data_IF_658146108036
#
_entry.id   IF_658146108036
#
_cell.length_a   1.000
_cell.length_b   1.000
_cell.length_c   1.000
_cell.angle_alpha   90.00
_cell.angle_beta   90.00
_cell.angle_gamma   90.00
#
_symmetry.space_group_name_H-M   'P 1'
#
loop_
_entity.id
_entity.type
_entity.pdbx_description
1 polymer ?
#
# COMPACT_ATOMS: atom_id res chain seq x y z
N UNK A 1 16.18 22.16 1.62
CA UNK A 1 15.61 21.63 3.15
C UNK A 1 14.05 21.10 2.92
N UNK A 2 14.38 20.01 2.57
CA UNK A 2 12.94 19.58 2.73
C UNK A 2 12.04 19.56 3.56
N UNK A 3 10.40 19.93 3.39
CA UNK A 3 9.29 20.05 4.48
C UNK A 3 9.59 19.43 5.11
N UNK A 4 9.60 18.90 6.52
CA UNK A 4 9.31 17.50 7.12
C UNK A 4 8.04 17.74 7.77
N UNK A 5 6.87 18.00 7.24
CA UNK A 5 5.80 18.08 7.83
C UNK A 5 4.67 17.06 6.94
N UNK A 6 5.47 16.30 6.64
CA UNK A 6 4.63 15.10 6.36
C UNK A 6 4.88 13.80 6.52
N UNK A 7 6.25 13.78 6.92
CA UNK A 7 7.29 12.57 7.03
C UNK A 7 5.79 11.71 8.04
N UNK A 8 6.36 10.12 8.07
CA UNK A 8 5.30 9.33 8.82
C UNK A 8 6.15 9.06 10.28
N UNK A 9 5.52 8.93 11.31
CA UNK A 9 6.39 8.85 12.51
C UNK A 9 6.65 7.62 12.82
N UNK A 10 7.80 7.23 12.99
CA UNK A 10 8.40 5.80 13.34
C UNK A 10 7.96 5.46 15.09
N UNK A 11 7.75 6.31 15.38
CA UNK A 11 7.80 6.28 17.22
C UNK A 11 6.41 4.94 17.35
N UNK A 12 6.54 4.38 18.59
CA UNK A 12 5.04 3.88 18.32
C UNK A 12 4.39 4.38 19.43
N UNK A 13 3.19 4.12 19.72
CA UNK A 13 2.09 5.02 19.85
C UNK A 13 2.58 5.38 21.49
N UNK A 14 2.60 7.21 21.45
CA UNK A 14 2.42 7.97 22.88
C UNK A 14 1.71 7.36 23.57
N UNK A 15 1.78 7.57 25.10
CA UNK A 15 0.78 7.54 25.58
C UNK A 15 -0.68 8.40 25.62
N UNK A 16 -0.64 9.29 24.98
CA UNK A 16 -1.74 10.12 24.65
C UNK A 16 -2.41 9.27 23.35
N UNK A 17 -1.82 8.86 22.28
CA UNK A 17 -2.33 7.65 21.36
C UNK A 17 -2.41 6.61 21.75
N UNK A 18 -2.26 5.95 22.77
CA UNK A 18 -2.65 4.91 23.49
C UNK A 18 -4.23 4.99 24.41
N UNK A 19 -4.38 6.00 24.59
CA UNK A 19 -5.80 6.85 25.07
C UNK A 19 -6.68 6.73 24.14
N UNK A 20 -6.64 7.78 23.42
CA UNK A 20 -7.22 7.73 21.93
C UNK A 20 -7.66 6.70 21.64
N UNK A 21 -6.57 5.70 20.96
CA UNK A 21 -6.55 3.98 20.51
C UNK A 21 -7.29 3.33 20.83
N UNK A 22 -7.99 3.14 22.62
CA UNK A 22 -8.32 2.42 23.02
C UNK A 22 -9.67 3.38 23.09
N UNK A 23 -10.31 4.53 22.79
CA UNK A 23 -11.44 4.83 23.18
C UNK A 23 -12.18 4.66 21.17
N UNK A 24 -11.20 4.63 20.07
CA UNK A 24 -11.85 4.24 18.96
C UNK A 24 -12.16 2.61 19.04
N UNK A 25 -10.90 2.13 19.65
CA UNK A 25 -11.17 0.59 19.51
C UNK A 25 -12.83 -0.09 20.74
N UNK A 26 -13.16 0.67 21.82
CA UNK A 26 -14.22 0.64 22.27
C UNK A 26 -15.52 1.57 21.78
N UNK A 27 -15.30 2.04 21.06
CA UNK A 27 -16.77 2.73 19.78
C UNK A 27 -16.98 1.84 18.77
N UNK A 28 -15.91 0.72 18.62
CA UNK A 28 -15.71 -0.11 17.27
C UNK A 28 -15.74 -1.65 18.14
N UNK A 29 -16.30 -1.70 19.11
CA UNK A 29 -16.16 -3.01 19.70
C UNK A 29 -17.04 -3.95 19.02
N UNK A 30 -18.38 -3.59 18.47
CA UNK A 30 -19.23 -4.50 18.08
C UNK A 30 -18.46 -4.85 16.55
N UNK A 31 -18.10 -3.80 16.02
CA UNK A 31 -17.45 -4.49 14.93
C UNK A 31 -16.37 -5.46 14.96
N UNK A 32 -15.37 -5.53 15.91
CA UNK A 32 -14.43 -6.19 16.31
C UNK A 32 -14.89 -7.05 16.48
N UNK A 33 -15.97 -7.62 17.61
CA UNK A 33 -16.43 -8.82 18.19
C UNK A 33 -17.31 -9.58 16.72
N UNK A 34 -17.64 -9.17 16.03
CA UNK A 34 -17.51 -9.52 14.46
C UNK A 34 -17.23 -10.40 13.92
N UNK A 35 -16.05 -10.20 14.00
CA UNK A 35 -14.44 -10.68 13.65
C UNK A 35 -14.05 -11.72 14.26
N UNK A 36 -14.15 -13.51 13.65
CA UNK A 36 -14.07 -14.35 14.55
C UNK A 36 -12.03 -14.66 15.03
N UNK A 37 -12.38 -14.23 16.50
CA UNK A 37 -10.79 -14.28 17.18
C UNK A 37 -9.90 -13.22 16.58
N UNK A 38 -10.58 -11.61 16.73
CA UNK A 38 -9.89 -10.77 15.87
C UNK A 38 -8.11 -10.35 16.33
N UNK A 39 -7.72 -10.91 14.68
CA UNK A 39 -6.21 -10.67 14.97
C UNK A 39 -5.34 -9.11 15.44
N UNK A 40 -4.64 -9.27 16.11
CA UNK A 40 -3.83 -8.62 16.59
C UNK A 40 -3.18 -7.37 15.80
N UNK A 41 -2.42 -7.85 14.61
CA UNK A 41 -2.60 -6.42 13.71
C UNK A 41 -3.73 -5.69 13.05
N UNK A 42 -4.91 -6.89 13.38
CA UNK A 42 -5.89 -6.48 12.27
C UNK A 42 -7.02 -5.10 13.79
N UNK A 43 -6.98 -5.53 14.82
CA UNK A 43 -7.90 -4.52 15.70
C UNK A 43 -6.79 -4.03 16.62
N UNK A 44 -5.31 -4.57 17.14
CA UNK A 44 -4.52 -4.08 18.14
C UNK A 44 -4.31 -2.72 17.45
N UNK A 45 -3.30 -2.13 18.62
CA UNK A 45 -3.08 -0.69 18.91
C UNK A 45 -2.20 0.45 17.78
N UNK A 46 -1.10 -0.98 17.36
CA UNK A 46 -0.56 -0.84 16.43
C UNK A 46 -1.65 -0.20 14.78
N UNK A 47 -2.43 -1.29 14.17
CA UNK A 47 -3.09 -1.08 13.48
C UNK A 47 -4.19 0.22 13.68
N UNK A 48 -4.64 0.52 14.84
CA UNK A 48 -5.33 1.47 14.91
C UNK A 48 -4.76 2.90 15.22
N UNK A 49 -3.39 2.88 15.48
CA UNK A 49 -2.25 3.85 15.49
C UNK A 49 -2.08 4.71 14.25
N UNK A 50 -2.10 3.85 12.77
CA UNK A 50 -2.15 4.38 11.24
C UNK A 50 -3.35 4.87 10.92
N UNK A 51 -4.88 4.62 11.52
CA UNK A 51 -5.67 5.31 11.14
C UNK A 51 -5.62 6.67 12.12
N UNK A 52 -5.53 6.87 13.22
CA UNK A 52 -5.52 8.19 13.94
C UNK A 52 -4.63 8.94 13.53
N UNK A 53 -3.17 8.26 13.17
CA UNK A 53 -1.92 9.44 12.48
C UNK A 53 -2.74 9.61 11.06
N UNK A 54 -3.09 8.58 10.25
CA UNK A 54 -3.33 9.12 8.82
C UNK A 54 -4.81 10.06 8.75
N UNK A 55 -5.35 10.41 9.96
CA UNK A 55 -6.03 11.47 10.38
C UNK A 55 -5.82 12.29 11.43
N UNK A 56 -4.80 12.69 11.14
CA UNK A 56 -4.18 14.00 12.03
C UNK A 56 -4.63 13.70 13.68
N UNK A 57 -4.77 12.25 13.88
CA UNK A 57 -4.98 12.79 15.31
C UNK A 57 -6.98 12.85 15.78
N UNK A 58 -7.29 13.52 14.61
CA UNK A 58 -8.70 13.36 14.92
C UNK A 58 -9.71 11.98 15.22
N UNK A 59 -10.02 11.65 16.21
CA UNK A 59 -10.57 10.53 16.80
C UNK A 59 -11.72 10.09 16.46
N UNK A 60 -12.43 11.23 16.08
CA UNK A 60 -14.15 11.18 15.44
C UNK A 60 -13.74 10.37 13.71
N UNK A 61 -12.63 10.86 13.48
CA UNK A 61 -12.33 10.24 11.39
C UNK A 61 -12.00 9.09 11.65
N UNK A 62 -10.93 8.96 12.84
CA UNK A 62 -10.20 7.48 12.48
C UNK A 62 -11.21 6.97 13.20
N UNK A 63 -11.89 6.98 14.08
CA UNK A 63 -13.34 5.95 14.02
C UNK A 63 -13.95 5.83 13.14
N UNK A 64 -14.43 6.84 12.44
CA UNK A 64 -15.34 6.18 11.02
C UNK A 64 -14.84 5.34 10.01
N UNK A 65 -13.85 5.95 9.73
CA UNK A 65 -12.80 4.92 8.93
C UNK A 65 -12.32 3.84 9.35
N UNK A 66 -12.17 3.22 10.55
CA UNK A 66 -12.17 2.29 11.42
C UNK A 66 -12.79 1.49 11.15
N UNK A 67 -13.73 1.73 12.13
CA UNK A 67 -15.68 0.99 11.69
C UNK A 67 -15.41 0.08 10.29
N UNK A 68 -15.88 1.39 9.50
CA UNK A 68 -15.71 1.36 8.17
C UNK A 68 -15.03 0.26 7.51
N UNK A 69 -13.81 0.14 7.80
CA UNK A 69 -12.51 -0.93 7.61
C UNK A 69 -13.43 -2.42 7.96
N UNK A 70 -13.57 -2.43 9.42
CA UNK A 70 -13.89 -3.60 10.25
C UNK A 70 -15.37 -3.89 9.12
N UNK A 71 -16.16 -3.20 8.89
CA UNK A 71 -17.92 -3.56 8.44
C UNK A 71 -17.19 -3.96 7.09
N UNK A 72 -16.31 -3.91 6.15
CA UNK A 72 -15.74 -4.36 4.75
C UNK A 72 -14.85 -5.64 5.28
N UNK A 73 -14.95 -5.85 6.06
CA UNK A 73 -13.93 -6.90 6.08
C UNK A 73 -15.10 -8.31 6.59
N UNK A 74 -15.97 -7.90 7.38
CA UNK A 74 -16.89 -8.73 7.84
C UNK A 74 -17.52 -9.30 6.31
N UNK A 75 -17.82 -8.03 5.30
CA UNK A 75 -19.14 -7.90 4.52
C UNK A 75 -18.20 -8.86 3.34
N UNK A 76 -16.90 -8.16 2.84
CA UNK A 76 -16.24 -8.86 1.79
C UNK A 76 -15.56 -10.58 1.90
N UNK A 77 -15.75 -11.17 3.64
CA UNK A 77 -14.99 -12.57 4.13
C UNK A 77 -13.60 -12.31 3.80
N UNK A 78 -12.92 -11.55 3.42
CA UNK A 78 -11.38 -11.52 3.09
C UNK A 78 -10.63 -12.34 4.59
N UNK A 79 -11.15 -12.50 5.39
CA UNK A 79 -10.42 -13.34 6.32
C UNK A 79 -10.06 -14.69 5.94
N UNK A 80 -11.26 -15.24 5.55
CA UNK A 80 -10.67 -16.36 4.49
C UNK A 80 -9.54 -16.68 3.92
N UNK A 81 -9.56 -15.84 3.09
CA UNK A 81 -8.67 -15.48 2.04
C UNK A 81 -7.15 -15.62 2.78
N UNK A 82 -7.53 -14.43 4.10
CA UNK A 82 -5.92 -14.12 4.20
C UNK A 82 -4.97 -14.98 4.99
N UNK A 83 -5.58 -16.23 5.46
CA UNK A 83 -5.21 -17.62 6.13
C UNK A 83 -4.16 -17.52 5.35
N UNK A 84 -4.48 -17.90 4.32
CA UNK A 84 -3.33 -18.37 3.20
C UNK A 84 -1.85 -17.50 2.95
N UNK A 85 -2.20 -16.46 3.46
CA UNK A 85 -0.56 -15.21 3.20
C UNK A 85 0.02 -15.32 4.28
N UNK A 86 -0.91 -14.78 5.29
CA UNK A 86 -0.18 -14.13 7.21
C UNK A 86 0.56 -15.93 7.38
N UNK A 87 1.47 -15.25 8.09
CA UNK A 87 2.46 -16.38 8.82
C UNK A 87 4.01 -16.42 8.30
N UNK A 88 3.93 -16.07 6.69
CA UNK A 88 4.70 -16.33 5.64
C UNK A 88 5.85 -15.09 6.19
N UNK A 89 7.08 -16.12 6.18
CA UNK A 89 8.52 -14.92 5.97
C UNK A 89 8.20 -14.52 4.37
N UNK A 90 9.30 -13.62 3.91
CA UNK A 90 9.29 -13.12 2.64
C UNK A 90 9.44 -13.78 1.60
N UNK A 91 10.32 -14.92 1.82
CA UNK A 91 10.50 -15.56 1.03
C UNK A 91 9.42 -16.44 0.62
N UNK A 92 8.94 -17.31 1.14
CA UNK A 92 7.58 -17.95 1.32
C UNK A 92 6.32 -17.00 0.40
N UNK A 93 6.43 -16.02 0.90
CA UNK A 93 5.29 -14.96 0.46
C UNK A 93 5.44 -14.80 -0.99
N UNK A 94 6.51 -14.73 -1.49
CA UNK A 94 7.32 -14.01 -2.62
C UNK A 94 7.08 -15.36 -3.74
N UNK A 95 7.70 -16.58 -2.99
CA UNK A 95 6.89 -18.10 -3.66
C UNK A 95 5.85 -18.29 -4.04
N UNK A 96 4.77 -17.88 -2.80
CA UNK A 96 3.20 -17.59 -3.13
C UNK A 96 2.84 -16.77 -3.93
N UNK A 97 3.68 -15.59 -4.41
CA UNK A 97 2.98 -14.37 -5.20
C UNK A 97 3.85 -14.49 -6.81
N UNK A 98 4.79 -15.02 -6.43
CA UNK A 98 5.61 -14.94 -8.21
C UNK A 98 4.52 -15.97 -9.16
N UNK A 99 3.49 -16.73 -9.16
CA UNK A 99 3.15 -17.51 -9.76
C UNK A 99 1.66 -17.20 -9.87
N UNK A 100 1.40 -15.84 -9.45
CA UNK A 100 0.05 -14.98 -9.60
C UNK A 100 0.61 -13.66 -10.60
N UNK A 101 1.94 -13.76 -9.95
CA UNK A 101 1.79 -12.28 -11.00
C UNK A 101 1.85 -12.04 -12.13
N UNK A 102 1.00 -11.10 -12.19
CA UNK A 102 0.75 -10.92 -13.93
C UNK A 102 2.11 -9.91 -14.77
N UNK A 103 2.65 -10.77 -15.62
CA UNK A 103 3.73 -10.42 -16.35
C UNK A 103 3.74 -9.02 -16.92
N UNK A 104 2.30 -8.63 -17.36
CA UNK A 104 2.16 -7.14 -17.27
C UNK A 104 2.05 -6.00 -16.75
N UNK A 105 2.07 -6.50 -15.10
CA UNK A 105 2.06 -5.57 -14.27
C UNK A 105 3.19 -5.80 -13.18
N UNK A 106 4.17 -5.40 -13.23
CA UNK A 106 5.32 -6.63 -12.92
C UNK A 106 5.63 -5.58 -11.45
N UNK A 107 5.24 -6.40 -10.18
CA UNK A 107 5.27 -5.99 -9.22
C UNK A 107 6.08 -6.98 -8.22
N UNK A 108 7.03 -6.36 -7.47
CA UNK A 108 7.58 -7.06 -6.14
C UNK A 108 7.08 -6.51 -4.55
N UNK A 109 6.37 -7.16 -4.28
CA UNK A 109 5.57 -6.95 -2.88
C UNK A 109 6.69 -6.63 -1.69
N UNK A 110 7.87 -7.60 -2.03
CA UNK A 110 8.92 -7.50 -1.14
C UNK A 110 10.39 -7.22 -1.64
N UNK A 111 10.84 -6.15 -2.11
CA UNK A 111 12.55 -6.29 -2.82
C UNK A 111 13.52 -5.88 -1.34
N UNK A 112 13.45 -6.42 -0.63
CA UNK A 112 13.98 -6.25 0.84
C UNK A 112 13.85 -5.34 1.85
N UNK A 113 14.56 -4.61 2.65
CA UNK A 113 14.70 -3.58 3.43
C UNK A 113 15.43 -2.17 2.88
N UNK A 114 15.53 -1.21 3.69
CA UNK A 114 16.12 -0.17 3.83
C UNK A 114 17.21 -0.21 5.02
N UNK A 115 18.20 0.33 5.35
CA UNK A 115 18.64 0.37 6.31
C UNK A 115 18.13 0.92 7.78
N UNK A 116 17.44 1.74 7.48
CA UNK A 116 16.18 1.99 8.51
C UNK A 116 15.24 0.78 8.90
N UNK A 117 14.94 0.23 8.20
CA UNK A 117 14.39 -1.10 8.33
C UNK A 117 12.97 -1.13 7.95
N UNK A 118 12.38 -0.12 6.68
CA UNK A 118 11.36 -0.21 6.11
C UNK A 118 11.53 -1.23 4.89
N UNK A 119 10.15 -1.74 4.99
CA UNK A 119 9.84 -2.45 3.83
C UNK A 119 10.11 -2.38 2.26
N UNK A 120 10.41 -2.37 1.25
CA UNK A 120 10.83 -2.17 -0.23
C UNK A 120 9.71 -2.75 -0.64
N UNK A 121 8.63 -2.01 -1.51
CA UNK A 121 7.97 -2.57 -2.67
C UNK A 121 8.47 -1.69 -3.93
N UNK A 122 9.19 -2.89 -4.57
CA UNK A 122 9.31 -2.47 -5.90
C UNK A 122 8.37 -2.65 -6.99
N UNK A 123 8.22 -1.33 -8.04
CA UNK A 123 7.11 -2.00 -9.52
C UNK A 123 7.53 -1.44 -9.98
N UNK A 124 8.01 -2.32 -11.48
CA UNK A 124 8.55 -1.62 -12.80
C UNK A 124 7.32 -0.97 -13.49
N UNK A 125 6.99 0.32 -13.31
CA UNK A 125 5.59 1.17 -13.70
C UNK A 125 5.84 1.14 -15.29
N UNK A 126 7.07 1.50 -15.54
CA UNK A 126 7.29 1.64 -16.92
C UNK A 126 7.11 0.89 -18.06
N UNK A 127 7.04 -0.59 -17.50
CA UNK A 127 7.17 -1.90 -18.32
C UNK A 127 6.01 -2.37 -18.43
N UNK A 128 4.58 -1.43 -17.59
CA UNK A 128 3.68 -2.06 -17.80
C UNK A 128 3.00 -2.10 -18.81
N UNK A 129 2.35 -3.06 -19.60
CA UNK A 129 1.84 -3.25 -21.10
C UNK A 129 0.48 -3.58 -20.77
N UNK A 130 -0.60 -2.19 -20.62
CA UNK A 130 -2.17 -2.44 -20.49
C UNK A 130 -2.63 -3.14 -21.38
N UNK A 131 -2.18 -3.04 -22.70
CA UNK A 131 -3.01 -3.16 -23.73
C UNK A 131 -2.72 -4.82 -23.39
N UNK A 132 -2.22 -5.34 -23.13
CA UNK A 132 -1.80 -7.07 -23.10
C UNK A 132 -2.27 -7.34 -21.74
N UNK A 133 -1.67 -7.08 -20.88
CA UNK A 133 -2.72 -6.97 -19.40
C UNK A 133 -4.16 -7.17 -19.63
N UNK A 134 -4.58 -6.88 -20.48
CA UNK A 134 -6.39 -6.65 -20.82
C UNK A 134 -6.69 -8.05 -21.87
N UNK A 135 -5.92 -7.52 -22.77
CA UNK A 135 -5.74 -8.99 -23.73
C UNK A 135 -5.61 -10.43 -23.61
N UNK A 136 -4.48 -10.47 -22.83
CA UNK A 136 -3.66 -11.73 -22.37
C UNK A 136 -3.65 -12.30 -20.85
N UNK A 137 -4.82 -11.62 -19.99
CA UNK A 137 -4.96 -11.86 -18.25
C UNK A 137 -5.19 -13.41 -18.42
N UNK A 138 -4.65 -14.27 -17.53
CA UNK A 138 -4.54 -15.44 -16.98
C UNK A 138 -6.07 -15.43 -16.29
N UNK A 139 -6.67 -14.43 -15.17
CA UNK A 139 -7.64 -14.33 -14.17
C UNK A 139 -8.16 -12.98 -14.77
N UNK A 140 -9.36 -13.21 -14.21
CA UNK A 140 -10.86 -12.33 -13.89
C UNK A 140 -10.02 -10.82 -13.80
N UNK A 141 -10.63 -9.78 -13.64
CA UNK A 141 -10.02 -8.57 -13.17
C UNK A 141 -9.96 -8.52 -11.07
N UNK A 142 -11.35 -9.35 -10.92
CA UNK A 142 -11.84 -9.16 -9.78
C UNK A 142 -10.64 -10.25 -8.90
N UNK A 143 -10.10 -11.40 -9.47
CA UNK A 143 -8.89 -12.35 -8.97
C UNK A 143 -7.98 -11.56 -8.97
N UNK A 144 -7.56 -10.70 -10.59
CA UNK A 144 -6.30 -10.05 -10.39
C UNK A 144 -6.41 -9.06 -8.71
N UNK A 145 -7.77 -7.79 -9.02
CA UNK A 145 -8.17 -7.70 -7.76
C UNK A 145 -7.40 -7.88 -5.91
N UNK A 146 -7.93 -8.97 -5.56
CA UNK A 146 -8.59 -9.98 -4.58
C UNK A 146 -6.56 -10.45 -4.26
N UNK A 147 -5.94 -10.60 -5.75
CA UNK A 147 -4.40 -10.99 -5.59
C UNK A 147 -3.58 -9.94 -4.78
N UNK A 148 -4.06 -8.76 -5.40
CA UNK A 148 -3.49 -7.36 -4.81
C UNK A 148 -4.13 -6.82 -3.42
N UNK A 149 -5.29 -7.49 -2.65
CA UNK A 149 -5.59 -7.47 -1.69
C UNK A 149 -4.86 -8.26 -0.97
N UNK A 150 -4.83 -9.51 -1.02
CA UNK A 150 -3.87 -10.53 -0.33
C UNK A 150 -2.03 -9.69 0.02
N UNK A 151 -1.86 -9.32 -1.39
CA UNK A 151 -0.73 -8.40 -0.67
C UNK A 151 -0.38 -7.51 0.32
N UNK A 152 -1.82 -7.10 0.51
CA UNK A 152 -1.70 -5.89 1.06
C UNK A 152 -2.28 -6.53 2.72
N UNK A 153 -3.30 -7.09 2.67
CA UNK A 153 -3.41 -8.49 4.17
C UNK A 153 -1.90 -8.87 4.50
N UNK A 154 -0.97 -9.49 3.41
CA UNK A 154 0.48 -10.12 4.08
C UNK A 154 1.25 -8.77 4.25
N UNK A 155 1.13 -7.97 3.96
CA UNK A 155 1.90 -6.31 3.82
C UNK A 155 1.76 -5.81 5.14
N UNK A 156 0.33 -5.42 6.03
CA UNK A 156 -0.12 -4.99 7.02
C UNK A 156 0.16 -5.81 8.09
N UNK A 157 0.53 -7.12 7.99
CA UNK A 157 0.69 -8.18 9.01
C UNK A 157 2.19 -8.34 9.10
N UNK A 158 2.86 -8.12 8.08
CA UNK A 158 4.66 -7.96 8.55
C UNK A 158 4.94 -7.02 8.55
N UNK A 159 4.39 -5.62 8.62
CA UNK A 159 4.40 -4.52 8.91
C UNK A 159 4.19 -4.51 10.98
N UNK A 160 2.88 -4.88 11.02
CA UNK A 160 2.76 -5.31 12.38
C UNK A 160 3.83 -5.97 13.24
N UNK A 161 4.53 -7.16 13.01
CA UNK A 161 4.87 -8.16 13.43
C UNK A 161 6.93 -7.69 13.45
N UNK A 162 6.75 -6.77 12.16
CA UNK A 162 8.15 -6.22 12.26
C UNK A 162 8.35 -5.14 13.35
N UNK A 163 7.19 -4.49 13.68
CA UNK A 163 6.92 -2.85 14.18
C UNK A 163 7.24 -3.79 15.79
N UNK A 164 6.58 -4.31 16.12
CA UNK A 164 6.29 -5.35 17.68
C UNK A 164 7.89 -5.84 17.63
N UNK A 165 8.45 -6.20 17.26
CA UNK A 165 9.82 -7.11 17.18
C UNK A 165 10.69 -5.57 17.07
N UNK A 166 10.69 -4.93 16.60
CA UNK A 166 11.65 -3.92 16.15
C UNK A 166 11.30 -2.28 17.20
N UNK A 167 10.23 -2.39 18.15
CA UNK A 167 10.11 -1.83 18.95
C UNK A 167 9.48 -0.07 18.38
N UNK A 168 9.14 0.02 17.14
CA UNK A 168 8.97 1.12 16.35
C UNK A 168 7.94 0.52 15.49
N UNK A 169 7.83 1.89 14.86
CA UNK A 169 6.39 1.60 13.92
C UNK A 169 7.05 1.30 12.65
N UNK A 170 7.07 0.11 11.54
CA UNK A 170 7.96 0.04 10.40
C UNK A 170 6.91 0.57 9.32
N UNK A 171 7.19 0.59 8.17
CA UNK A 171 6.34 1.30 6.99
C UNK A 171 6.95 0.42 5.61
N UNK A 172 6.55 0.62 4.56
CA UNK A 172 6.80 0.96 3.46
C UNK A 172 7.31 2.25 2.32
N UNK A 173 8.64 1.78 1.93
CA UNK A 173 9.07 2.55 0.41
C UNK A 173 8.33 1.97 -0.74
N UNK A 174 7.59 2.43 -1.49
CA UNK A 174 7.50 2.44 -2.61
C UNK A 174 8.45 2.98 -3.73
N UNK A 175 9.08 1.64 -4.55
CA UNK A 175 9.98 2.10 -5.36
C UNK A 175 9.32 2.19 -6.47
N UNK A 176 8.69 3.05 -7.62
CA UNK A 176 8.17 2.97 -9.18
C UNK A 176 9.22 3.26 -10.27
N UNK A 177 9.89 2.62 -10.78
CA UNK A 177 10.70 2.65 -12.09
C UNK A 177 9.89 2.63 -13.21
N UNK A 178 9.66 4.05 -14.34
CA UNK A 178 9.09 4.46 -14.89
C UNK A 178 9.82 4.55 -16.11
N UNK A 179 11.57 3.67 -15.99
CA UNK A 179 12.12 3.16 -17.47
C UNK A 179 11.18 2.25 -18.08
N UNK A 180 11.41 2.79 -19.77
CA UNK A 180 10.50 2.10 -20.64
C UNK A 180 9.31 2.82 -20.99
N UNK A 181 8.69 3.59 -20.14
CA UNK A 181 6.82 4.09 -20.48
C UNK A 181 6.76 4.63 -21.53
N UNK A 182 5.91 4.18 -21.99
CA UNK A 182 5.78 5.09 -23.55
C UNK A 182 6.64 4.64 -24.54
N UNK A 183 7.10 3.44 -24.47
CA UNK A 183 8.37 2.78 -25.51
C UNK A 183 7.97 1.41 -25.98
N UNK A 184 8.37 0.73 -26.69
CA UNK A 184 8.53 -0.33 -27.56
C UNK A 184 6.84 -0.62 -27.89
N UNK A 185 6.01 0.81 -28.26
CA UNK A 185 4.46 0.39 -28.76
C UNK A 185 3.46 -0.07 -27.30
N UNK A 186 3.84 0.16 -26.53
CA UNK A 186 3.24 0.35 -24.99
C UNK A 186 2.44 1.64 -24.70
N UNK A 187 1.36 1.35 -24.58
CA UNK A 187 0.22 2.96 -24.23
C UNK A 187 0.63 2.70 -22.76
N UNK A 188 0.30 4.33 -22.16
CA UNK A 188 -0.29 4.61 -20.91
C UNK A 188 -1.55 3.92 -20.35
N UNK A 189 -1.02 3.46 -19.14
CA UNK A 189 -2.48 2.84 -18.70
C UNK A 189 -3.41 3.61 -18.82
N UNK A 190 -3.31 5.31 -18.50
CA UNK A 190 -4.41 6.08 -18.53
C UNK A 190 -5.81 5.88 -20.07
N UNK A 191 -4.65 5.42 -21.26
CA UNK A 191 -5.37 5.42 -22.40
C UNK A 191 -5.91 3.89 -22.77
N UNK A 192 -5.88 2.90 -21.70
CA UNK A 192 -6.77 1.58 -22.35
C UNK A 192 -8.01 1.85 -20.95
N UNK A 193 -8.93 2.12 -21.63
CA UNK A 193 -10.34 2.36 -20.13
C UNK A 193 -10.54 1.13 -19.24
N UNK A 194 -10.32 -0.03 -20.05
CA UNK A 194 -9.92 -1.55 -18.75
C UNK A 194 -9.14 -1.41 -17.90
N UNK A 195 -7.70 -1.15 -18.48
CA UNK A 195 -7.07 -0.92 -17.37
C UNK A 195 -7.11 0.53 -16.12
N UNK A 196 -7.39 1.30 -17.14
CA UNK A 196 -7.91 2.96 -16.34
C UNK A 196 -8.56 2.54 -14.77
N UNK A 197 -10.06 1.98 -15.55
CA UNK A 197 -11.03 1.61 -14.46
C UNK A 197 -10.63 0.44 -13.69
N UNK A 198 -9.97 -0.49 -14.07
CA UNK A 198 -9.21 -1.68 -12.79
C UNK A 198 -8.26 -0.85 -11.95
N UNK A 199 -7.02 -0.26 -12.57
CA UNK A 199 -6.62 0.70 -11.66
C UNK A 199 -7.24 1.78 -10.64
N UNK A 200 -7.65 2.52 -11.02
CA UNK A 200 -8.69 3.61 -9.94
C UNK A 200 -9.53 2.73 -9.06
N UNK A 201 -10.47 1.61 -9.79
CA UNK A 201 -10.97 1.22 -8.76
C UNK A 201 -10.27 0.20 -7.46
N UNK A 202 -9.06 -0.40 -7.79
CA UNK A 202 -7.67 -0.40 -6.78
C UNK A 202 -7.44 0.39 -6.15
N UNK A 203 -7.33 1.61 -6.42
CA UNK A 203 -6.73 2.87 -6.06
C UNK A 203 -8.03 2.88 -4.79
N UNK A 204 -9.28 3.25 -5.17
CA UNK A 204 -10.00 3.91 -4.33
C UNK A 204 -10.10 2.59 -3.07
N UNK A 205 -10.06 1.50 -3.27
CA UNK A 205 -10.18 0.17 -2.45
C UNK A 205 -9.08 0.45 -1.36
N UNK A 206 -8.27 0.29 -2.53
CA UNK A 206 -7.04 0.67 -1.17
C UNK A 206 -7.15 2.13 0.04
N UNK A 207 -7.58 3.20 -0.92
CA UNK A 207 -7.66 4.24 -0.24
C UNK A 207 -8.98 4.11 0.83
N UNK A 208 -9.48 3.16 0.33
CA UNK A 208 -11.40 3.25 1.22
C UNK A 208 -10.70 2.17 2.54
N UNK A 209 -10.33 0.93 2.58
CA UNK A 209 -10.02 0.11 3.41
C UNK A 209 -8.98 -0.27 3.69
N UNK A 210 -7.69 0.30 3.45
CA UNK A 210 -6.46 0.56 3.98
C UNK A 210 -5.82 1.39 4.60
N UNK A 211 -5.59 1.62 5.49
CA UNK A 211 -5.07 2.36 6.55
C UNK A 211 -3.80 2.87 5.75
N UNK A 212 -2.65 3.95 5.97
CA UNK A 212 -1.80 4.38 5.39
C UNK A 212 -0.42 3.56 6.58
N UNK A 213 -0.02 2.78 4.83
CA UNK A 213 1.00 2.45 5.21
C UNK A 213 2.30 2.45 4.33
N UNK A 214 2.47 3.85 3.65
CA UNK A 214 3.45 4.37 2.97
C UNK A 214 4.12 5.32 3.81
N UNK A 215 5.62 5.29 3.96
CA UNK A 215 6.25 6.29 4.36
C UNK A 215 6.97 7.12 3.05
N UNK A 216 7.12 6.86 2.02
CA UNK A 216 7.36 7.12 0.79
C UNK A 216 7.17 6.60 -0.37
N UNK A 217 7.17 7.58 -1.47
CA UNK A 217 6.67 6.77 -2.93
C UNK A 217 7.91 7.68 -3.91
N UNK A 218 8.67 6.95 -3.93
CA UNK A 218 10.11 7.24 -4.91
C UNK A 218 9.80 7.10 -6.42
N UNK A 219 9.60 7.61 -7.30
CA UNK A 219 9.98 7.55 -8.58
C UNK A 219 11.33 7.69 -8.93
N UNK A 220 11.89 6.59 -9.95
CA UNK A 220 12.96 6.86 -10.67
C UNK A 220 12.65 6.57 -12.22
N UNK A 221 14.12 7.00 -12.95
CA UNK A 221 13.95 7.14 -14.40
C UNK A 221 12.71 7.62 -15.07
N UNK A 222 11.91 9.11 -14.50
CA UNK A 222 10.95 9.21 -15.05
C UNK A 222 10.99 10.00 -16.64
N UNK A 223 10.60 9.38 -17.49
CA UNK A 223 10.55 10.31 -19.21
C UNK A 223 9.94 10.89 -18.67
N UNK A 224 10.01 12.34 -20.46
CA UNK A 224 9.23 13.36 -20.45
C UNK A 224 7.79 13.07 -20.28
N UNK A 225 6.95 11.91 -20.46
CA UNK A 225 5.63 11.85 -20.64
C UNK A 225 5.37 11.07 -19.41
N UNK A 226 5.78 11.08 -18.45
CA UNK A 226 5.86 10.86 -17.48
C UNK A 226 4.34 12.06 -16.24
N UNK A 227 5.49 13.32 -16.70
CA UNK A 227 4.66 14.38 -16.67
C UNK A 227 2.90 14.70 -17.66
N UNK A 228 2.59 13.64 -18.21
CA UNK A 228 0.91 13.13 -18.51
C UNK A 228 0.32 12.58 -16.91
N UNK A 229 1.17 11.39 -16.66
CA UNK A 229 1.01 10.64 -15.59
C UNK A 229 0.81 11.23 -13.99
N UNK A 230 1.59 12.11 -14.18
CA UNK A 230 1.65 13.23 -12.94
C UNK A 230 0.86 13.97 -13.00
N UNK A 231 -0.16 14.13 -13.56
CA UNK A 231 -0.75 15.65 -13.87
C UNK A 231 -1.95 14.47 -13.45
N UNK A 232 -2.45 13.63 -13.43
CA UNK A 232 -3.69 12.32 -13.33
C UNK A 232 -3.64 12.07 -12.14
N UNK A 233 -1.97 11.88 -11.59
CA UNK A 233 -1.91 11.59 -10.16
C UNK A 233 -2.07 12.31 -9.00
N UNK A 234 -1.72 14.19 -9.57
CA UNK A 234 -2.48 14.90 -8.70
C UNK A 234 -3.92 15.46 -8.52
N UNK A 235 -4.54 14.68 -9.26
CA UNK A 235 -5.91 15.07 -9.04
C UNK A 235 -6.61 13.52 -7.96
N UNK A 236 -5.99 12.45 -8.28
CA UNK A 236 -6.66 11.46 -7.79
C UNK A 236 -5.94 11.30 -6.42
N UNK A 237 -5.36 11.70 -6.13
CA UNK A 237 -3.95 11.57 -4.72
C UNK A 237 -4.64 12.37 -3.59
N UNK A 238 -3.90 12.38 -2.19
CA UNK A 238 -4.47 13.59 -1.54
C UNK A 238 -3.29 14.07 -1.05
N UNK A 239 -3.66 15.34 -0.58
CA UNK A 239 -2.09 16.51 -0.68
C UNK A 239 -1.39 15.18 0.13
N UNK A 240 -1.38 14.55 1.62
CA UNK A 240 -1.13 13.82 1.98
C UNK A 240 -0.11 12.42 1.68
N UNK A 241 -0.67 11.87 0.63
CA UNK A 241 0.19 11.26 -0.36
C UNK A 241 1.34 11.74 -1.65
N UNK A 242 0.34 12.79 -1.96
CA UNK A 242 1.36 13.48 -2.67
C UNK A 242 2.34 13.83 -1.86
N UNK A 243 2.77 14.68 -0.81
CA UNK A 243 3.72 14.69 -0.55
C UNK A 243 4.86 13.98 0.04
N UNK A 244 4.65 12.21 0.21
CA UNK A 244 5.11 11.43 0.45
C UNK A 244 6.05 10.93 -1.36
N UNK A 245 5.13 11.59 -2.15
CA UNK A 245 6.44 11.44 -3.69
C UNK A 245 7.47 12.12 -3.64
N UNK A 246 8.75 11.55 -4.05
CA UNK A 246 10.07 12.05 -4.50
C UNK A 246 10.57 11.15 -5.77
N UNK A 247 10.67 12.55 -7.05
CA UNK A 247 10.58 12.42 -8.52
C UNK A 247 12.01 12.63 -8.13
N UNK A 248 12.54 11.27 -8.69
CA UNK A 248 14.29 11.29 -8.20
C UNK A 248 14.62 10.92 -9.66
N UNK A 249 16.08 11.37 -10.33
CA UNK A 249 16.33 11.23 -11.60
C UNK A 249 16.87 9.89 -12.01
N UNK A 250 17.61 9.46 -12.92
CA UNK A 250 18.72 8.10 -13.45
C UNK A 250 19.13 7.43 -12.48
N UNK A 251 18.55 6.62 -12.13
CA UNK A 251 18.92 5.60 -11.08
C UNK A 251 20.17 4.93 -11.17
N UNK A 252 21.04 4.99 -12.64
CA UNK A 252 22.47 5.08 -12.56
C UNK A 252 23.90 6.13 -12.16
N UNK A 253 22.59 7.30 -11.55
CA UNK A 253 23.47 8.19 -11.20
C UNK A 253 23.78 7.87 -9.66
N UNK A 254 25.21 7.78 -8.77
CA UNK A 254 25.63 7.60 -8.00
C UNK A 254 24.87 8.29 -6.69
N UNK A 255 24.58 9.70 -6.93
CA UNK A 255 23.68 10.14 -5.96
C UNK A 255 21.72 9.78 -6.08
N UNK A 256 21.51 9.10 -6.84
CA UNK A 256 20.34 8.52 -6.74
C UNK A 256 19.99 7.17 -5.64
N UNK A 257 21.13 6.60 -5.67
CA UNK A 257 21.42 5.39 -5.36
C UNK A 257 21.77 5.41 -3.84
N UNK A 258 22.17 6.90 -3.01
CA UNK A 258 21.77 6.77 -1.58
C UNK A 258 20.07 7.20 -1.31
#
# INVERSE_FOLDING_TARGET
>A
MADHEHSVSSSLPSGEELQQIRDIQAECKAEIDAIPGPPEDIVGDLRVCRFLRARHGNVKEATEWFRSFLKWRVESGIDKLRAQVIGRSPEKFLSWWLPRANPYLPICPYAGRTDDGHVIWYVRSGMIDPVKFVEHRQTTMEQSKMSFIMILEWTMWHLDELSRKEGRMTYVIKVADMKGLGSDGRKLPIFVSEMKNFMFGMLKEFQTNYCEHDALFIVVNAPFVFRVLYAVVKLVLSKRQISKMRILGDSSQPDIQK
#
